data_IF_071258285762
#
_entry.id   IF_071258285762
#
_cell.length_a   1.000
_cell.length_b   1.000
_cell.length_c   1.000
_cell.angle_alpha   90.00
_cell.angle_beta   90.00
_cell.angle_gamma   90.00
#
_symmetry.space_group_name_H-M   'P 1'
#
loop_
_entity.id
_entity.type
_entity.pdbx_description
1 polymer ?
#
# COMPACT_ATOMS: atom_id res chain seq x y z
N UNK A 1 68.95 17.51 -56.28
CA UNK A 1 67.81 17.36 -56.87
C UNK A 1 67.23 15.89 -56.66
N UNK A 2 66.25 16.16 -55.88
CA UNK A 2 64.93 17.10 -55.74
C UNK A 2 63.82 15.89 -54.63
N UNK A 3 63.80 16.88 -53.41
CA UNK A 3 62.53 16.64 -52.80
C UNK A 3 62.01 15.15 -52.13
N UNK A 4 62.42 14.57 -50.91
CA UNK A 4 61.81 13.40 -50.23
C UNK A 4 60.26 13.63 -49.74
N UNK A 5 59.10 13.98 -50.71
CA UNK A 5 57.79 13.56 -50.20
C UNK A 5 57.38 13.23 -48.75
N UNK A 6 57.43 13.66 -47.85
CA UNK A 6 57.05 13.17 -46.47
C UNK A 6 55.58 12.91 -46.95
N UNK A 7 54.84 12.08 -47.63
CA UNK A 7 53.46 12.40 -47.86
C UNK A 7 53.15 11.48 -46.89
N UNK A 8 52.43 11.42 -45.98
CA UNK A 8 51.78 10.33 -44.76
C UNK A 8 51.08 9.55 -45.14
N UNK A 9 51.09 8.47 -45.29
CA UNK A 9 50.46 7.08 -45.90
C UNK A 9 48.93 7.11 -45.38
N UNK A 10 48.51 7.42 -46.73
CA UNK A 10 46.57 7.49 -46.91
C UNK A 10 46.08 6.19 -46.05
N UNK A 11 45.20 6.07 -45.12
CA UNK A 11 44.56 5.14 -44.26
C UNK A 11 44.01 4.35 -45.66
N UNK A 12 44.00 3.19 -45.31
CA UNK A 12 43.15 2.51 -46.53
C UNK A 12 41.85 2.65 -46.10
N UNK A 13 40.62 2.13 -46.80
CA UNK A 13 39.64 1.86 -46.98
C UNK A 13 38.96 1.09 -45.74
N UNK A 14 39.30 0.02 -45.34
CA UNK A 14 39.19 -0.93 -44.42
C UNK A 14 39.50 -0.44 -43.19
N UNK A 15 40.97 0.57 -42.98
CA UNK A 15 41.27 0.82 -41.63
C UNK A 15 40.42 2.45 -41.19
N UNK A 16 39.93 3.27 -42.21
CA UNK A 16 38.84 3.37 -41.98
C UNK A 16 37.22 3.41 -41.62
N UNK A 17 37.06 2.12 -42.21
CA UNK A 17 35.81 1.55 -41.68
C UNK A 17 35.72 0.59 -40.51
N UNK A 18 37.22 0.20 -40.38
CA UNK A 18 37.16 -0.24 -38.77
C UNK A 18 37.17 0.78 -37.45
N UNK A 19 37.59 1.87 -37.47
CA UNK A 19 37.57 3.01 -36.87
C UNK A 19 36.55 3.59 -36.90
N UNK A 20 35.53 3.49 -37.94
CA UNK A 20 33.98 4.14 -37.72
C UNK A 20 33.58 2.67 -36.28
N UNK A 21 33.79 1.34 -37.13
CA UNK A 21 33.00 0.45 -36.46
C UNK A 21 33.39 0.83 -35.11
N UNK A 22 35.02 0.88 -34.42
CA UNK A 22 35.35 0.79 -32.77
C UNK A 22 34.10 2.09 -32.21
N UNK A 23 34.16 3.64 -33.12
CA UNK A 23 33.14 4.42 -32.40
C UNK A 23 31.88 4.24 -32.21
N UNK A 24 31.24 3.26 -33.20
CA UNK A 24 29.98 3.00 -33.19
C UNK A 24 29.74 1.62 -32.49
N UNK A 25 30.66 1.09 -31.57
CA UNK A 25 30.88 -0.09 -30.57
C UNK A 25 31.13 0.79 -29.21
N UNK A 26 31.59 1.68 -29.32
CA UNK A 26 31.77 2.71 -28.38
C UNK A 26 30.33 3.38 -27.87
N UNK A 27 29.98 3.72 -28.54
CA UNK A 27 28.26 4.59 -28.69
C UNK A 27 27.28 3.71 -28.45
N UNK A 28 27.40 2.37 -28.79
CA UNK A 28 26.51 0.95 -28.56
C UNK A 28 26.22 1.27 -27.06
N UNK A 29 27.57 0.54 -26.32
CA UNK A 29 27.87 0.71 -25.01
C UNK A 29 27.62 1.65 -23.84
N UNK A 30 27.85 2.77 -24.59
CA UNK A 30 27.21 3.99 -24.07
C UNK A 30 25.52 3.98 -23.76
N UNK A 31 25.23 3.43 -24.84
CA UNK A 31 23.41 3.49 -24.90
C UNK A 31 23.43 2.32 -23.72
N UNK A 32 24.02 1.41 -23.74
CA UNK A 32 23.27 -0.02 -23.10
C UNK A 32 23.42 0.36 -21.67
N UNK A 33 24.68 0.94 -21.15
CA UNK A 33 24.80 1.80 -19.74
C UNK A 33 23.93 2.54 -19.59
N UNK A 34 23.84 3.63 -20.17
CA UNK A 34 21.98 4.55 -20.11
C UNK A 34 20.95 3.66 -20.13
N UNK A 35 20.70 2.48 -20.94
CA UNK A 35 19.20 1.85 -20.66
C UNK A 35 19.51 1.20 -19.58
N UNK A 36 20.56 0.96 -18.97
CA UNK A 36 20.42 -0.32 -17.50
C UNK A 36 20.15 0.71 -16.56
N UNK A 37 20.96 2.14 -16.66
CA UNK A 37 20.44 3.44 -15.41
C UNK A 37 18.84 3.60 -15.71
N UNK A 38 18.13 3.75 -16.75
CA UNK A 38 16.93 3.90 -16.98
C UNK A 38 16.12 3.20 -16.18
N UNK A 39 16.31 1.24 -16.63
CA UNK A 39 15.64 0.65 -15.98
C UNK A 39 15.31 0.67 -14.35
N UNK A 40 16.72 0.72 -13.79
CA UNK A 40 16.80 0.93 -12.27
C UNK A 40 15.91 2.06 -11.62
N UNK A 41 16.22 3.43 -12.36
CA UNK A 41 15.21 4.75 -11.79
C UNK A 41 13.95 4.54 -12.18
N UNK A 42 13.38 3.88 -13.63
CA UNK A 42 12.19 3.74 -13.75
C UNK A 42 11.47 2.43 -12.32
N UNK A 43 12.20 1.81 -11.80
CA UNK A 43 11.85 0.73 -11.10
C UNK A 43 11.13 1.26 -9.96
N UNK A 44 12.68 2.31 -9.48
CA UNK A 44 12.49 3.16 -8.50
C UNK A 44 11.34 4.52 -8.45
N UNK A 45 10.74 4.85 -9.70
CA UNK A 45 9.94 5.66 -9.91
C UNK A 45 8.41 4.81 -9.71
N UNK A 46 8.13 3.83 -10.10
CA UNK A 46 7.14 2.46 -9.86
C UNK A 46 6.79 2.34 -8.71
N UNK A 47 7.64 1.98 -7.63
CA UNK A 47 7.77 2.04 -6.40
C UNK A 47 7.10 3.25 -5.18
N UNK A 48 7.60 4.22 -5.96
CA UNK A 48 7.11 5.52 -5.81
C UNK A 48 5.62 5.88 -5.89
N UNK A 49 5.37 5.50 -7.19
CA UNK A 49 4.01 5.62 -7.38
C UNK A 49 2.71 4.52 -6.51
N UNK A 50 3.41 3.29 -6.83
CA UNK A 50 2.34 2.01 -5.83
C UNK A 50 2.17 2.38 -4.34
N UNK A 51 3.05 3.23 -3.74
CA UNK A 51 2.69 3.54 -2.01
C UNK A 51 2.16 4.89 -2.01
N UNK A 52 2.24 5.66 -3.16
CA UNK A 52 1.57 6.74 -3.37
C UNK A 52 -0.07 6.24 -3.22
N UNK A 53 -0.70 5.38 -4.63
CA UNK A 53 -1.56 4.32 -5.18
C UNK A 53 -2.37 4.14 -4.03
N UNK A 54 -1.27 3.27 -2.85
CA UNK A 54 -1.97 2.31 -1.58
C UNK A 54 -2.20 3.88 -0.71
N UNK A 55 -1.96 4.75 -0.24
CA UNK A 55 -1.82 6.03 0.73
C UNK A 55 -3.35 6.39 -0.05
N UNK A 56 -3.71 6.72 -1.23
CA UNK A 56 -4.84 7.33 -1.34
C UNK A 56 -5.75 6.11 -1.80
N UNK A 57 -5.73 4.50 -1.47
CA UNK A 57 -6.55 3.89 -0.68
C UNK A 57 -6.76 3.76 0.23
N UNK A 58 -6.03 3.90 0.79
CA UNK A 58 -5.95 3.89 2.74
C UNK A 58 -6.94 5.12 3.41
N UNK A 59 -6.57 6.48 2.72
CA UNK A 59 -7.49 7.45 2.72
C UNK A 59 -9.07 7.62 2.19
N UNK A 60 -9.21 6.85 1.45
CA UNK A 60 -10.50 6.72 0.50
C UNK A 60 -11.52 5.50 1.30
N UNK A 61 -10.31 4.76 2.18
CA UNK A 61 -11.41 4.05 3.21
C UNK A 61 -11.40 4.73 4.34
N UNK A 62 -10.92 5.42 4.79
CA UNK A 62 -10.83 6.09 5.73
C UNK A 62 -12.48 7.29 5.65
N UNK A 63 -12.28 7.95 4.22
CA UNK A 63 -13.29 8.69 4.07
C UNK A 63 -14.66 8.08 4.04
N UNK A 64 -14.92 7.16 3.60
CA UNK A 64 -15.83 6.06 3.91
C UNK A 64 -16.48 5.56 5.12
N UNK A 65 -15.33 5.80 5.80
CA UNK A 65 -15.84 5.08 7.35
C UNK A 65 -16.24 6.84 8.19
N UNK A 66 -15.92 7.60 7.50
CA UNK A 66 -16.36 9.14 7.63
C UNK A 66 -17.83 8.97 7.24
N UNK A 67 -18.11 9.07 6.41
CA UNK A 67 -18.96 9.04 5.23
C UNK A 67 -20.24 8.44 6.13
N UNK A 68 -19.89 7.16 6.13
CA UNK A 68 -20.99 6.18 6.37
C UNK A 68 -21.46 6.60 7.98
N UNK A 69 -23.20 6.42 8.07
CA UNK A 69 -23.90 6.87 8.90
C UNK A 69 -23.21 6.06 10.13
N UNK A 70 -23.32 6.86 11.35
CA UNK A 70 -22.53 6.08 12.53
C UNK A 70 -24.07 5.01 12.79
N UNK A 71 -23.37 3.57 13.02
CA UNK A 71 -24.44 2.80 13.41
C UNK A 71 -24.83 3.20 14.44
N UNK A 72 -26.91 2.87 14.44
CA UNK A 72 -27.63 3.44 15.54
C UNK A 72 -27.39 3.27 16.54
N UNK A 73 -26.72 4.02 17.72
CA UNK A 73 -26.09 3.69 19.16
C UNK A 73 -27.56 3.03 19.91
N UNK A 74 -27.24 2.18 20.06
CA UNK A 74 -28.35 1.03 21.09
C UNK A 74 -28.62 2.30 22.28
N UNK A 75 -30.24 2.77 22.23
CA UNK A 75 -30.25 3.80 23.14
C UNK A 75 -30.25 3.11 24.64
N UNK A 76 -29.77 4.42 25.23
CA UNK A 76 -28.73 3.62 26.61
C UNK A 76 -30.05 3.29 27.48
N UNK A 77 -30.04 1.77 28.17
CA UNK A 77 -31.13 1.03 28.77
C UNK A 77 -30.67 2.27 30.33
N UNK A 78 -32.33 2.51 30.55
CA UNK A 78 -32.43 2.87 31.72
C UNK A 78 -32.44 1.74 33.39
N UNK A 79 -31.92 1.74 34.35
CA UNK A 79 -31.77 1.27 35.24
C UNK A 79 -32.74 0.37 35.84
N UNK A 80 -34.20 0.44 35.43
CA UNK A 80 -35.21 -0.48 35.38
C UNK A 80 -35.34 -1.28 34.36
N UNK A 81 -34.78 -0.60 32.75
CA UNK A 81 -34.52 -1.96 31.96
C UNK A 81 -33.62 -2.69 31.95
N UNK A 82 -32.31 -2.43 32.64
CA UNK A 82 -31.40 -3.28 33.17
C UNK A 82 -31.83 -4.21 34.05
N UNK A 83 -32.52 -3.80 35.12
CA UNK A 83 -32.52 -4.68 35.85
C UNK A 83 -33.63 -5.84 35.05
N UNK A 84 -34.59 -5.59 34.67
CA UNK A 84 -35.62 -6.20 33.89
C UNK A 84 -34.75 -7.07 32.84
N UNK A 85 -33.70 -6.98 32.36
CA UNK A 85 -33.22 -7.78 31.70
C UNK A 85 -32.41 -8.67 32.41
N UNK A 86 -31.77 -8.68 33.49
CA UNK A 86 -31.05 -9.25 34.57
C UNK A 86 -32.01 -10.47 35.04
N UNK A 87 -33.14 -9.62 35.16
CA UNK A 87 -34.02 -11.00 35.82
C UNK A 87 -34.85 -11.87 34.82
N UNK A 88 -34.77 -11.46 33.53
CA UNK A 88 -35.58 -12.36 32.78
C UNK A 88 -34.33 -13.04 32.04
N UNK A 89 -33.02 -12.26 31.56
CA UNK A 89 -32.28 -13.10 31.88
C UNK A 89 -31.98 -14.90 32.93
N UNK A 90 -32.10 -14.47 34.40
CA UNK A 90 -32.48 -15.18 35.12
C UNK A 90 -33.25 -16.59 34.84
N UNK A 91 -34.59 -15.63 34.71
CA UNK A 91 -35.73 -16.78 34.61
C UNK A 91 -35.33 -17.84 32.78
N UNK A 92 -35.03 -16.98 31.86
CA UNK A 92 -34.34 -18.05 30.43
C UNK A 92 -33.16 -18.94 31.41
N UNK A 93 -32.32 -19.03 31.91
CA UNK A 93 -31.78 -19.39 32.72
C UNK A 93 -32.33 -20.38 33.57
N UNK A 94 -33.94 -20.87 33.94
CA UNK A 94 -34.39 -22.01 34.79
C UNK A 94 -34.56 -21.11 36.09
N UNK A 95 -34.02 -20.22 36.52
CA UNK A 95 -34.46 -19.89 38.09
C UNK A 95 -35.93 -19.50 38.41
N UNK A 96 -36.59 -19.74 39.57
CA UNK A 96 -37.84 -18.88 39.67
C UNK A 96 -37.72 -17.01 40.29
N UNK A 97 -39.11 -16.71 39.84
CA UNK A 97 -38.93 -15.17 40.36
C UNK A 97 -38.58 -15.04 41.97
N UNK A 98 -39.06 -16.50 43.07
CA UNK A 98 -38.88 -16.64 44.22
C UNK A 98 -37.40 -16.74 44.43
N UNK A 99 -36.81 -17.17 43.39
CA UNK A 99 -34.78 -17.69 43.80
C UNK A 99 -34.54 -16.71 43.18
N UNK A 100 -34.77 -15.86 42.32
CA UNK A 100 -34.07 -14.58 41.81
C UNK A 100 -34.20 -13.67 43.31
N UNK A 101 -35.34 -13.65 43.46
CA UNK A 101 -35.90 -12.49 44.72
C UNK A 101 -35.11 -12.94 45.89
N UNK A 102 -34.63 -14.19 46.07
CA UNK A 102 -34.29 -14.94 47.38
C UNK A 102 -32.59 -14.15 47.37
N UNK A 103 -32.15 -14.60 46.29
CA UNK A 103 -30.68 -14.35 45.53
C UNK A 103 -30.13 -12.76 46.06
N UNK A 104 -31.03 -11.91 45.20
CA UNK A 104 -30.87 -10.46 45.37
C UNK A 104 -31.31 -9.92 46.98
N UNK A 105 -31.90 -10.94 47.98
CA UNK A 105 -31.87 -10.63 49.24
C UNK A 105 -32.88 -8.78 49.05
N UNK A 106 -34.02 -9.29 48.36
CA UNK A 106 -35.31 -8.74 48.16
C UNK A 106 -36.50 -9.65 48.61
N UNK A 107 -37.61 -8.98 49.44
CA UNK A 107 -38.89 -9.56 49.64
C UNK A 107 -39.42 -8.66 48.54
N UNK A 108 -40.38 -9.08 48.18
CA UNK A 108 -41.21 -9.00 46.89
C UNK A 108 -42.60 -9.63 47.47
N UNK A 109 -43.60 -7.85 48.15
CA UNK A 109 -44.48 -8.31 48.14
C UNK A 109 -45.80 -8.81 47.40
N UNK A 110 -46.72 -9.04 47.74
CA UNK A 110 -47.89 -10.43 46.69
C UNK A 110 -48.63 -8.98 46.10
#
# INVERSE_FOLDING_TARGET
>A
MAESENKRTRRTPQERAAEVDEKIAKIDQSIKELESKKESVVAEYDAKITAARDRIKSLEAKKQEILAPKPPRKPRKTKKQKIQEIVKLAMKNGMSVEEIAGQLHVEVED
#
